data_IF_185916403918
#
_entry.id   IF_185916403918
#
_cell.length_a   1.000
_cell.length_b   1.000
_cell.length_c   1.000
_cell.angle_alpha   90.00
_cell.angle_beta   90.00
_cell.angle_gamma   90.00
#
_symmetry.space_group_name_H-M   'P 1'
#
loop_
_entity.id
_entity.type
_entity.pdbx_description
1 polymer ?
#
# COMPACT_ATOMS: atom_id res chain seq x y z
N UNK A 1 13.11 49.88 14.10
CA UNK A 1 11.78 49.48 14.00
C UNK A 1 11.71 49.04 12.67
N UNK A 2 12.25 47.95 12.13
CA UNK A 2 12.02 48.11 11.19
C UNK A 2 11.47 46.12 10.34
N UNK A 3 10.33 46.72 9.68
CA UNK A 3 9.89 46.54 8.13
C UNK A 3 9.74 44.71 8.81
N UNK A 4 8.10 44.50 9.69
CA UNK A 4 7.42 43.37 9.07
C UNK A 4 6.27 43.50 8.41
N UNK A 5 6.61 43.51 6.74
CA UNK A 5 6.11 43.22 5.48
C UNK A 5 5.99 41.86 5.00
N UNK A 6 4.98 41.39 5.36
CA UNK A 6 4.22 40.40 4.83
C UNK A 6 5.33 39.88 3.75
N UNK A 7 6.01 39.03 3.64
CA UNK A 7 6.60 38.21 2.24
C UNK A 7 5.85 37.85 1.13
N UNK A 8 5.48 38.31 0.14
CA UNK A 8 4.82 38.42 -0.99
C UNK A 8 5.14 37.08 -1.76
N UNK A 9 3.66 36.63 -1.97
CA UNK A 9 4.28 34.82 -2.46
C UNK A 9 5.19 34.51 -3.99
N UNK A 10 5.46 36.36 -4.81
CA UNK A 10 6.12 36.52 -5.48
C UNK A 10 7.76 35.97 -5.01
N UNK A 11 7.64 36.65 -3.97
CA UNK A 11 9.26 36.71 -3.25
C UNK A 11 9.54 35.51 -3.06
N UNK A 12 8.68 34.44 -2.19
CA UNK A 12 8.64 33.31 -1.94
C UNK A 12 9.60 32.34 -3.02
N UNK A 13 8.38 32.45 -4.16
CA UNK A 13 9.17 31.63 -5.96
C UNK A 13 9.87 32.42 -6.24
N UNK A 14 10.39 33.22 -5.96
CA UNK A 14 11.60 33.42 -6.54
C UNK A 14 13.37 33.30 -5.77
N UNK A 15 12.54 33.19 -4.43
CA UNK A 15 13.57 32.42 -3.51
C UNK A 15 14.13 30.53 -3.80
N UNK A 16 12.98 30.22 -3.91
CA UNK A 16 12.76 28.49 -4.72
C UNK A 16 13.57 28.47 -5.63
N UNK A 17 13.56 29.71 -6.69
CA UNK A 17 13.79 29.17 -8.19
C UNK A 17 15.90 29.47 -8.22
N UNK A 18 15.97 29.60 -6.85
CA UNK A 18 17.77 30.29 -6.79
C UNK A 18 18.56 29.11 -7.19
N UNK A 19 19.97 28.68 -7.65
CA UNK A 19 20.24 28.01 -7.73
C UNK A 19 20.55 26.80 -7.09
N UNK A 20 21.48 27.75 -5.57
CA UNK A 20 22.10 27.67 -4.46
C UNK A 20 20.34 26.38 -3.66
N UNK A 21 19.52 27.05 -3.81
CA UNK A 21 18.14 26.54 -2.81
C UNK A 21 17.60 25.11 -3.95
N UNK A 22 17.86 24.79 -5.10
CA UNK A 22 17.96 24.07 -5.89
C UNK A 22 18.91 22.76 -5.36
N UNK A 23 20.11 22.73 -5.92
CA UNK A 23 20.98 21.98 -5.02
C UNK A 23 21.12 21.29 -3.68
N UNK A 24 20.37 22.39 -2.55
CA UNK A 24 19.91 21.81 -1.53
C UNK A 24 18.69 20.98 -1.33
N UNK A 25 17.76 21.63 -2.60
CA UNK A 25 16.95 20.37 -2.27
C UNK A 25 16.95 18.55 -3.26
N UNK A 26 17.87 19.01 -4.47
CA UNK A 26 18.59 18.00 -4.56
C UNK A 26 19.14 17.35 -3.47
N UNK A 27 19.86 17.79 -3.08
CA UNK A 27 20.59 16.88 -1.69
C UNK A 27 19.81 16.25 -0.84
N UNK A 28 18.92 17.16 -0.36
CA UNK A 28 17.86 16.30 0.40
C UNK A 28 16.99 15.20 -0.14
N UNK A 29 16.97 15.39 -1.58
CA UNK A 29 16.06 14.30 -2.25
C UNK A 29 16.40 12.99 -2.07
N UNK A 30 17.83 12.96 -2.33
CA UNK A 30 19.33 12.00 -2.41
C UNK A 30 19.50 11.69 -1.08
N UNK A 31 19.73 12.78 -0.14
CA UNK A 31 19.34 11.87 1.29
C UNK A 31 18.18 10.75 1.87
N UNK A 32 16.75 11.73 1.37
CA UNK A 32 15.79 11.12 1.49
C UNK A 32 15.31 9.53 0.70
N UNK A 33 15.99 9.21 0.23
CA UNK A 33 15.88 8.14 -1.25
C UNK A 33 16.84 7.43 -0.54
N UNK A 34 18.42 7.44 -0.18
CA UNK A 34 19.14 6.67 0.49
C UNK A 34 18.47 6.35 2.36
N UNK A 35 17.95 7.03 3.07
CA UNK A 35 16.88 6.43 4.13
C UNK A 35 16.45 5.91 3.60
N UNK A 36 14.95 6.51 2.96
CA UNK A 36 14.35 5.09 2.22
C UNK A 36 14.71 3.88 2.53
N UNK A 37 15.74 3.54 1.63
CA UNK A 37 16.09 2.54 0.82
C UNK A 37 16.84 1.46 2.38
N UNK A 38 17.27 2.11 3.05
CA UNK A 38 17.76 1.76 4.72
C UNK A 38 16.70 1.19 5.68
N UNK A 39 15.67 1.68 5.21
CA UNK A 39 14.08 1.75 6.16
C UNK A 39 13.64 0.11 5.79
N UNK A 40 13.57 0.28 4.09
CA UNK A 40 12.75 -1.02 3.52
C UNK A 40 13.85 -1.88 3.63
N UNK A 41 14.73 -1.88 3.25
CA UNK A 41 15.83 -3.03 3.22
C UNK A 41 15.69 -3.45 4.75
N UNK A 42 15.68 -2.89 6.11
CA UNK A 42 15.76 -2.88 7.58
C UNK A 42 14.20 -3.79 7.30
N UNK A 43 12.85 -3.69 7.12
CA UNK A 43 11.57 -3.85 6.98
C UNK A 43 11.63 -5.18 6.53
N UNK A 44 12.40 -4.86 5.30
CA UNK A 44 12.38 -6.63 4.53
C UNK A 44 12.80 -7.78 5.11
N UNK A 45 13.83 -6.94 5.76
CA UNK A 45 14.35 -7.97 6.94
C UNK A 45 14.56 -8.59 8.17
N UNK A 46 12.93 -7.91 8.30
CA UNK A 46 12.19 -8.10 10.09
C UNK A 46 11.52 -9.47 9.72
N UNK A 47 11.99 -10.25 10.69
CA UNK A 47 11.83 -11.64 11.05
C UNK A 47 9.66 -11.27 11.65
N UNK A 48 9.62 -9.88 12.47
CA UNK A 48 8.58 -10.22 13.12
C UNK A 48 7.13 -9.72 12.00
N UNK A 49 7.86 -8.67 10.87
CA UNK A 49 7.14 -8.20 10.05
C UNK A 49 6.59 -8.92 9.00
N UNK A 50 7.45 -10.20 8.47
CA UNK A 50 7.68 -10.97 8.03
C UNK A 50 6.81 -12.05 8.17
N UNK A 51 6.41 -12.24 9.74
CA UNK A 51 5.72 -12.94 10.39
C UNK A 51 4.34 -12.78 10.48
N UNK A 52 4.23 -11.34 10.28
CA UNK A 52 3.01 -10.77 10.21
C UNK A 52 2.19 -11.16 9.10
N UNK A 53 3.39 -11.04 7.94
CA UNK A 53 2.46 -10.75 6.60
C UNK A 53 2.22 -12.19 5.90
N UNK A 54 2.90 -13.23 6.79
CA UNK A 54 2.51 -14.80 6.51
C UNK A 54 1.47 -15.05 7.17
N UNK A 55 0.79 -14.21 8.16
CA UNK A 55 -0.29 -13.91 8.90
C UNK A 55 -1.29 -13.85 7.62
N UNK A 56 -1.05 -12.60 7.46
CA UNK A 56 -2.28 -11.96 6.31
C UNK A 56 -2.05 -12.74 5.44
N UNK A 57 -1.50 -13.51 4.62
CA UNK A 57 -1.20 -14.62 3.81
C UNK A 57 -2.53 -16.12 3.70
N UNK A 58 -2.12 -16.58 5.03
CA UNK A 58 -2.84 -17.13 5.75
C UNK A 58 -3.92 -17.21 5.81
N UNK A 59 -4.78 -15.57 6.39
CA UNK A 59 -6.27 -15.19 6.61
C UNK A 59 -6.08 -14.83 5.01
N UNK A 60 -5.84 -14.41 3.75
CA UNK A 60 -6.36 -14.71 2.92
C UNK A 60 -6.86 -16.13 2.24
N UNK A 61 -6.12 -17.15 2.50
CA UNK A 61 -5.84 -18.20 1.59
C UNK A 61 -7.10 -18.94 2.35
N UNK A 62 -7.56 -19.08 3.99
CA UNK A 62 -8.91 -18.81 4.65
C UNK A 62 -9.99 -18.61 4.42
N UNK A 63 -9.87 -17.34 4.38
CA UNK A 63 -10.89 -16.25 3.63
C UNK A 63 -11.54 -16.34 2.58
N UNK A 64 -10.29 -16.44 1.69
CA UNK A 64 -10.86 -16.35 -0.11
C UNK A 64 -11.06 -15.14 -0.55
N UNK A 65 -10.07 -14.12 0.60
CA UNK A 65 -10.60 -12.98 -0.02
C UNK A 65 -9.95 -12.51 -1.13
N UNK A 66 -10.55 -11.44 -2.33
CA UNK A 66 -9.68 -11.32 -3.26
C UNK A 66 -8.50 -10.43 -3.19
N UNK A 67 -7.30 -10.84 -3.65
CA UNK A 67 -6.24 -9.57 -3.56
C UNK A 67 -6.58 -9.11 -4.46
N UNK A 68 -6.10 -7.72 -4.69
CA UNK A 68 -5.73 -6.45 -5.94
C UNK A 68 -4.68 -5.92 -5.56
N UNK A 69 -4.72 -4.78 -6.50
CA UNK A 69 -3.49 -3.97 -6.28
C UNK A 69 -1.93 -4.81 -6.85
N UNK A 70 -1.26 -4.16 -6.14
CA UNK A 70 0.20 -4.17 -7.01
C UNK A 70 0.79 -5.76 -6.63
N UNK A 71 0.07 -6.42 -5.28
CA UNK A 71 0.48 -7.82 -5.20
C UNK A 71 0.03 -8.47 -6.23
N UNK A 72 -1.36 -8.06 -6.91
CA UNK A 72 -1.94 -9.03 -7.58
C UNK A 72 -1.31 -8.70 -9.10
N UNK A 73 -1.44 -7.48 -9.09
CA UNK A 73 -0.03 -7.42 -10.90
C UNK A 73 1.04 -8.51 -10.51
N UNK A 74 2.17 -8.77 -9.51
CA UNK A 74 2.93 -9.18 -9.58
C UNK A 74 2.96 -10.53 -9.99
N UNK A 75 2.03 -11.20 -8.82
CA UNK A 75 1.68 -12.32 -9.17
C UNK A 75 0.74 -13.02 -10.59
N UNK A 76 0.42 -12.16 -11.68
CA UNK A 76 0.27 -12.61 -13.26
C UNK A 76 1.54 -12.08 -13.72
N UNK A 77 2.52 -11.72 -13.24
CA UNK A 77 3.99 -11.49 -14.36
C UNK A 77 4.62 -13.11 -14.22
N UNK A 78 5.36 -13.06 -14.97
CA UNK A 78 6.40 -14.38 -14.86
C UNK A 78 7.29 -13.89 -14.25
N UNK A 79 8.20 -14.37 -13.62
CA UNK A 79 8.97 -14.04 -12.26
C UNK A 79 10.29 -12.69 -12.99
N UNK A 80 10.74 -12.54 -14.30
CA UNK A 80 11.82 -11.82 -14.70
C UNK A 80 11.09 -10.51 -14.74
N UNK A 81 9.93 -10.63 -14.71
CA UNK A 81 8.88 -9.18 -15.02
C UNK A 81 8.70 -9.04 -13.90
N UNK A 82 8.44 -9.19 -12.44
CA UNK A 82 8.13 -8.81 -11.34
C UNK A 82 8.85 -7.23 -10.70
N UNK A 83 7.93 -6.91 -10.67
CA UNK A 83 7.98 -5.36 -10.08
C UNK A 83 8.32 -5.70 -8.78
N UNK A 84 8.72 -6.14 -7.69
CA UNK A 84 8.33 -6.02 -6.18
C UNK A 84 9.72 -6.64 -6.22
N UNK A 85 11.39 -6.16 -5.42
CA UNK A 85 12.37 -6.77 -5.02
C UNK A 85 12.08 -7.35 -3.98
N UNK A 86 12.11 -8.49 -3.36
CA UNK A 86 11.87 -8.79 -1.85
C UNK A 86 13.12 -8.57 -1.09
N UNK A 87 14.51 -7.91 -1.65
CA UNK A 87 15.36 -7.97 -0.76
C UNK A 87 14.78 -6.37 -0.37
N UNK A 88 14.12 -5.15 -0.76
CA UNK A 88 13.45 -4.10 -0.63
C UNK A 88 12.64 -4.11 -0.07
N UNK A 89 11.05 -4.66 -0.48
CA UNK A 89 9.68 -4.22 -0.36
C UNK A 89 9.25 -6.05 0.20
N UNK A 90 8.32 -6.11 1.65
CA UNK A 90 7.28 -6.47 2.12
C UNK A 90 6.31 -6.15 1.39
N UNK A 91 5.67 -7.47 0.72
CA UNK A 91 3.94 -7.48 0.02
C UNK A 91 3.39 -6.90 1.04
N UNK A 92 2.69 -5.36 0.51
CA UNK A 92 1.56 -4.81 0.58
C UNK A 92 0.10 -5.72 0.35
N UNK A 93 -0.62 -5.95 0.90
CA UNK A 93 -2.15 -7.37 0.58
C UNK A 93 -3.34 -5.81 0.44
N UNK A 94 -3.32 -5.48 -0.45
CA UNK A 94 -4.45 -4.98 -0.93
C UNK A 94 -5.94 -5.95 -1.15
N UNK A 95 -6.94 -6.01 -0.12
CA UNK A 95 -7.77 -6.90 -0.76
C UNK A 95 -9.31 -6.31 -1.19
N UNK A 96 -10.03 -7.41 -1.47
CA UNK A 96 -11.56 -6.69 -1.51
C UNK A 96 -12.36 -7.54 -0.35
N UNK A 97 -13.44 -7.07 0.36
CA UNK A 97 -14.10 -7.88 1.00
C UNK A 97 -15.67 -7.63 1.15
N UNK A 98 -16.83 -8.26 0.91
CA UNK A 98 -17.91 -8.10 1.31
C UNK A 98 -18.60 -7.97 2.23
N UNK A 99 -17.62 -8.29 3.34
CA UNK A 99 -18.08 -8.06 5.05
C UNK A 99 -16.55 -7.34 5.90
N UNK A 100 -16.42 -6.03 5.41
CA UNK A 100 -15.41 -5.59 5.79
C UNK A 100 -15.18 -5.50 7.85
N UNK A 101 -16.18 -5.50 8.36
CA UNK A 101 -16.10 -5.28 9.64
C UNK A 101 -15.66 -6.95 10.48
N UNK A 102 -15.76 -7.83 9.91
CA UNK A 102 -16.02 -9.46 10.07
C UNK A 102 -14.55 -9.55 9.74
N UNK A 103 -14.25 -8.88 8.86
CA UNK A 103 -12.56 -9.81 8.18
C UNK A 103 -11.58 -8.93 9.14
N UNK A 104 -11.65 -7.62 9.53
CA UNK A 104 -10.83 -6.80 10.25
C UNK A 104 -10.79 -7.05 11.09
N UNK A 105 -12.14 -7.61 12.23
CA UNK A 105 -11.47 -8.19 13.38
C UNK A 105 -11.00 -9.00 13.75
N UNK A 106 -11.19 -9.78 12.47
CA UNK A 106 -10.81 -11.58 12.22
C UNK A 106 -9.15 -11.23 12.09
N UNK A 107 -9.11 -10.47 10.94
CA UNK A 107 -7.47 -10.52 10.97
C UNK A 107 -6.68 -9.83 12.38
N UNK A 108 -7.08 -8.63 12.78
CA UNK A 108 -6.70 -7.89 14.06
C UNK A 108 -6.44 -9.34 15.27
N UNK A 109 -7.80 -10.08 15.49
CA UNK A 109 -7.33 -11.06 16.39
C UNK A 109 -6.80 -12.21 16.26
N UNK A 110 -6.04 -12.43 14.96
CA UNK A 110 -5.18 -13.56 14.13
C UNK A 110 -3.95 -13.01 14.98
N UNK A 111 -3.56 -11.36 14.19
CA UNK A 111 -1.98 -11.07 14.89
C UNK A 111 -2.31 -10.90 16.06
N UNK A 112 -2.77 -10.49 16.65
CA UNK A 112 -2.69 -10.54 18.48
C UNK A 112 -2.42 -11.26 19.28
N UNK A 113 -3.57 -12.68 18.84
CA UNK A 113 -3.09 -13.84 19.01
C UNK A 113 -1.60 -14.34 18.27
N UNK A 114 -1.18 -14.38 18.10
CA UNK A 114 0.07 -14.45 17.42
C UNK A 114 1.55 -13.73 18.03
N UNK A 115 1.17 -12.69 18.99
CA UNK A 115 1.58 -11.85 20.07
C UNK A 115 2.40 -10.56 19.51
N UNK A 116 1.41 -10.45 18.54
CA UNK A 116 1.53 -9.04 18.10
C UNK A 116 1.11 -7.88 19.24
N UNK A 117 1.59 -6.76 20.01
CA UNK A 117 1.05 -5.95 20.95
C UNK A 117 0.46 -4.34 20.10
N UNK A 118 1.47 -4.29 19.28
CA UNK A 118 0.73 -2.80 18.43
C UNK A 118 0.26 -3.51 17.37
N UNK A 119 -1.11 -3.81 16.89
CA UNK A 119 -2.00 -3.68 16.10
C UNK A 119 -2.62 -2.53 15.93
N UNK A 120 -2.56 -1.87 15.03
CA UNK A 120 -3.36 -0.73 15.08
C UNK A 120 -4.24 -0.62 13.22
N UNK A 121 -5.61 0.13 13.89
CA UNK A 121 -6.51 0.26 12.23
C UNK A 121 -6.75 1.61 11.92
N UNK A 122 -6.29 1.98 10.70
CA UNK A 122 -6.47 3.42 10.65
C UNK A 122 -7.49 3.24 9.18
N UNK A 123 -8.30 4.72 8.62
CA UNK A 123 -9.15 5.44 7.38
C UNK A 123 -7.46 5.04 6.60
N UNK A 124 -8.24 4.24 5.29
CA UNK A 124 -7.02 4.33 4.17
C UNK A 124 -7.75 5.88 3.31
N UNK A 125 -6.91 6.30 2.23
CA UNK A 125 -6.97 7.17 1.27
C UNK A 125 -8.29 7.03 0.79
N UNK A 126 -8.81 5.73 0.49
CA UNK A 126 -10.03 5.62 0.06
C UNK A 126 -11.06 5.56 0.41
N UNK A 127 -12.05 5.81 0.47
CA UNK A 127 -13.22 5.58 0.72
C UNK A 127 -13.69 4.10 0.93
N UNK A 128 -14.01 3.47 1.79
CA UNK A 128 -14.13 2.52 2.54
C UNK A 128 -13.21 1.78 2.74
N UNK A 129 -11.49 2.11 2.58
CA UNK A 129 -10.85 1.32 2.64
C UNK A 129 -10.12 1.16 4.55
N UNK A 130 -9.48 0.48 4.70
CA UNK A 130 -9.33 0.20 6.57
C UNK A 130 -8.18 -0.13 6.03
N UNK A 131 -6.82 0.11 6.35
CA UNK A 131 -5.20 -0.27 6.41
C UNK A 131 -4.95 -0.69 8.35
N UNK A 132 -4.43 -1.58 7.75
CA UNK A 132 -3.92 -2.45 9.25
C UNK A 132 -2.56 -2.44 9.21
N UNK A 133 -2.35 -2.15 10.61
CA UNK A 133 -0.85 -1.97 11.00
C UNK A 133 -0.31 -3.07 12.10
N UNK A 134 0.91 -3.31 11.79
CA UNK A 134 1.72 -3.82 13.37
C UNK A 134 2.94 -3.26 13.17
N UNK A 135 3.54 -3.02 14.43
CA UNK A 135 4.56 -2.08 14.68
C UNK A 135 4.69 -0.78 13.75
N UNK A 136 3.80 0.10 14.04
CA UNK A 136 3.61 0.96 12.79
C UNK A 136 4.20 0.54 11.20
N UNK A 137 4.30 -0.67 10.88
CA UNK A 137 4.52 -1.07 9.27
C UNK A 137 2.65 -1.48 8.56
N UNK A 138 2.66 -1.19 7.58
CA UNK A 138 1.48 -1.22 7.04
C UNK A 138 1.29 -2.91 6.50
N UNK A 139 0.43 -3.87 6.92
CA UNK A 139 0.70 -5.22 6.31
C UNK A 139 -0.46 -5.41 5.66
N UNK A 140 -1.76 -4.65 5.66
CA UNK A 140 -2.94 -5.02 5.00
C UNK A 140 -4.15 -3.70 4.51
N UNK A 141 -4.44 -3.80 3.56
CA UNK A 141 -5.21 -2.63 3.01
C UNK A 141 -6.61 -3.26 2.85
N UNK A 142 -8.03 -3.33 3.70
CA UNK A 142 -9.31 -4.04 3.36
C UNK A 142 -10.34 -2.88 3.05
N UNK A 143 -10.22 -2.94 1.57
CA UNK A 143 -11.33 -2.13 0.58
C UNK A 143 -12.95 -3.30 0.71
N UNK A 144 -13.98 -2.45 1.66
CA UNK A 144 -15.38 -2.83 1.41
C UNK A 144 -15.68 -2.63 -0.41
N UNK A 145 -16.58 -3.84 -0.56
CA UNK A 145 -17.30 -3.78 -2.03
C UNK A 145 -18.82 -4.56 -2.00
N UNK A 146 -18.98 -3.66 -2.96
CA UNK A 146 -20.75 -4.16 -2.76
C UNK A 146 -21.01 -5.94 -3.46
N UNK A 147 -21.60 -7.31 -1.99
CA UNK A 147 -21.76 -8.08 -2.45
C UNK A 147 -21.56 -8.77 -3.87
N UNK A 148 -22.80 -8.18 -4.61
CA UNK A 148 -22.80 -8.64 -5.74
C UNK A 148 -21.50 -8.50 -6.80
N UNK A 149 -21.01 -7.28 -6.67
CA UNK A 149 -19.31 -7.04 -7.33
C UNK A 149 -18.93 -7.74 -7.05
N UNK A 150 -18.70 -8.01 -5.42
CA UNK A 150 -17.43 -8.97 -5.20
C UNK A 150 -17.56 -10.53 -5.81
N UNK A 151 -18.85 -11.09 -6.27
CA UNK A 151 -19.46 -12.58 -6.24
C UNK A 151 -19.00 -12.55 -7.95
N UNK A 152 -19.08 -11.32 -8.32
CA UNK A 152 -19.12 -11.59 -9.97
C UNK A 152 -16.67 -11.42 -10.18
N UNK A 153 -16.10 -10.35 -9.64
CA UNK A 153 -14.88 -10.66 -9.34
C UNK A 153 -14.59 -12.26 -8.91
N UNK A 154 -15.21 -12.31 -7.48
CA UNK A 154 -14.89 -13.60 -7.27
C UNK A 154 -14.71 -14.91 -8.24
N UNK A 155 -15.78 -14.99 -9.08
CA UNK A 155 -15.68 -16.14 -9.83
C UNK A 155 -15.05 -15.67 -10.93
N UNK A 156 -13.88 -14.80 -11.45
CA UNK A 156 -13.36 -14.57 -12.51
C UNK A 156 -11.23 -14.75 -11.71
N UNK A 157 -11.49 -14.47 -10.41
CA UNK A 157 -10.16 -14.29 -10.06
C UNK A 157 -9.53 -15.73 -10.27
N UNK A 158 -7.85 -15.45 -10.23
CA UNK A 158 -6.93 -16.74 -10.61
C UNK A 158 -6.41 -17.01 -8.82
N UNK A 159 -6.20 -18.20 -9.07
CA UNK A 159 -5.51 -18.59 -8.01
C UNK A 159 -4.19 -18.70 -8.18
N UNK A 160 -3.12 -18.17 -6.99
CA UNK A 160 -2.08 -18.41 -6.96
C UNK A 160 -1.44 -18.94 -5.77
N UNK A 161 -0.68 -20.03 -5.64
CA UNK A 161 -0.33 -20.03 -3.86
C UNK A 161 -1.44 -20.53 -3.14
N UNK A 162 -2.61 -20.72 -3.59
CA UNK A 162 -4.15 -20.97 -2.65
C UNK A 162 -4.75 -19.38 -2.37
N UNK A 163 -4.24 -18.43 -3.13
CA UNK A 163 -4.72 -17.13 -2.72
C UNK A 163 -5.31 -16.41 -3.92
N UNK A 164 -6.73 -16.20 -4.00
CA UNK A 164 -7.46 -15.41 -5.02
C UNK A 164 -6.86 -14.07 -5.26
N UNK A 165 -6.20 -13.92 -6.31
CA UNK A 165 -5.89 -12.45 -6.94
C UNK A 165 -7.58 -11.90 -8.37
N UNK A 166 -7.59 -10.88 -8.26
CA UNK A 166 -7.98 -10.20 -9.01
C UNK A 166 -8.22 -10.24 -10.72
N UNK A 167 -8.75 -10.68 -11.42
CA UNK A 167 -8.37 -11.01 -13.02
C UNK A 167 -7.72 -10.31 -13.56
N UNK A 168 -6.49 -9.93 -14.66
CA UNK A 168 -5.92 -9.37 -15.21
C UNK A 168 -6.95 -8.33 -15.94
N UNK A 169 -7.87 -8.29 -16.75
CA UNK A 169 -9.11 -7.17 -16.80
C UNK A 169 -9.29 -6.73 -16.10
N UNK A 170 -9.51 -6.71 -15.15
CA UNK A 170 -10.31 -6.01 -13.62
C UNK A 170 -9.47 -5.10 -13.26
N UNK A 171 -7.65 -6.10 -12.84
CA UNK A 171 -6.95 -4.70 -12.85
C UNK A 171 -6.41 -3.75 -13.50
N UNK A 172 -6.28 -3.83 -14.78
CA UNK A 172 -6.51 -3.48 -15.70
C UNK A 172 -7.29 -2.08 -16.02
N UNK A 173 -8.86 -2.83 -15.91
CA UNK A 173 -9.70 -1.59 -15.35
C UNK A 173 -9.90 -0.31 -14.24
N UNK A 174 -9.06 -1.51 -13.22
CA UNK A 174 -8.45 -0.66 -12.03
C UNK A 174 -7.84 0.45 -12.36
N UNK A 175 -6.78 0.21 -13.16
CA UNK A 175 -5.51 1.03 -13.13
C UNK A 175 -5.96 2.19 -14.48
N UNK A 176 -7.32 2.20 -14.95
CA UNK A 176 -7.90 3.39 -15.88
C UNK A 176 -8.98 3.86 -15.09
N UNK A 177 -9.42 3.23 -14.37
CA UNK A 177 -10.05 4.50 -13.73
C UNK A 177 -9.39 5.19 -12.59
N UNK A 178 -8.18 4.82 -11.70
CA UNK A 178 -7.30 5.77 -11.24
C UNK A 178 -6.46 6.82 -12.18
N UNK A 179 -6.48 6.37 -13.01
CA UNK A 179 -5.71 7.56 -14.32
C UNK A 179 -6.83 8.52 -14.64
N UNK A 180 -8.02 8.08 -14.37
CA UNK A 180 -9.46 9.38 -15.18
C UNK A 180 -9.41 10.06 -14.25
N UNK A 181 -9.41 9.41 -12.88
CA UNK A 181 -9.26 10.81 -11.43
C UNK A 181 -8.60 12.47 -11.77
N UNK A 182 -9.01 13.49 -11.43
CA UNK A 182 -8.67 14.90 -11.88
C UNK A 182 -7.29 14.93 -11.20
N UNK A 183 -6.58 14.17 -10.12
CA UNK A 183 -5.94 13.47 -9.29
C UNK A 183 -4.82 12.48 -9.66
N UNK A 184 -5.32 11.86 -10.31
CA UNK A 184 -4.60 10.26 -10.81
C UNK A 184 -2.78 10.38 -10.63
N UNK A 185 -2.65 9.48 -9.72
CA UNK A 185 -0.61 9.49 -9.98
C UNK A 185 -0.87 8.15 -10.80
N UNK A 186 -0.24 7.78 -11.78
CA UNK A 186 0.82 6.78 -12.14
C UNK A 186 1.80 6.26 -11.01
N UNK A 187 1.52 5.28 -10.34
CA UNK A 187 2.29 4.70 -9.15
C UNK A 187 3.31 3.47 -10.13
#
# INVERSE_FOLDING_TARGET
>A
MDDDKPVTSAKIVSYFTQPHFKEQIELIKKASEVAQQKIDYSTAHDDQILYAIEIVEQFLRKTRRICYGGQAINAHLPERYKIYDPTYSIPDYDLFTPSPVNDIQYLVKLLQKAGFEEVSIREGMHEGTTKIYVDYVPVADITAIHPKIYQTLYKRSAIFDGIHYLDANSLRMLMYVELSRPRGEVR
#
